data_IF_988903594659
#
_entry.id   IF_988903594659
#
_cell.length_a   1.000
_cell.length_b   1.000
_cell.length_c   1.000
_cell.angle_alpha   90.00
_cell.angle_beta   90.00
_cell.angle_gamma   90.00
#
_symmetry.space_group_name_H-M   'P 1'
#
loop_
_entity.id
_entity.type
_entity.pdbx_description
1 polymer ?
#
# COMPACT_ATOMS: atom_id res chain seq x y z
N UNK A 1 20.36 -14.39 -24.66
CA UNK A 1 21.52 -14.84 -24.55
C UNK A 1 21.33 -15.65 -22.88
N UNK A 2 22.03 -16.62 -23.03
CA UNK A 2 22.11 -17.23 -21.46
C UNK A 2 23.64 -16.70 -20.98
N UNK A 3 22.81 -15.99 -19.95
CA UNK A 3 23.92 -15.35 -18.85
C UNK A 3 24.13 -17.01 -17.92
N UNK A 4 25.25 -17.64 -17.49
CA UNK A 4 25.73 -18.37 -17.24
C UNK A 4 24.89 -19.20 -15.76
N UNK A 5 24.47 -20.28 -15.99
CA UNK A 5 23.20 -21.16 -15.11
C UNK A 5 23.80 -21.10 -13.55
N UNK A 6 23.46 -20.48 -13.09
CA UNK A 6 23.12 -20.68 -11.27
C UNK A 6 21.64 -21.04 -11.40
N UNK A 7 21.26 -21.96 -10.93
CA UNK A 7 20.04 -22.58 -10.53
C UNK A 7 19.18 -21.45 -9.72
N UNK A 8 18.55 -20.59 -9.96
CA UNK A 8 17.64 -19.51 -8.99
C UNK A 8 17.24 -20.45 -7.85
N UNK A 9 16.56 -21.28 -7.95
CA UNK A 9 15.88 -22.23 -6.76
C UNK A 9 17.09 -22.74 -5.99
N UNK A 10 16.94 -23.28 -4.74
CA UNK A 10 17.67 -24.13 -3.53
C UNK A 10 17.39 -25.26 -3.62
N UNK A 11 18.57 -26.09 -3.56
CA UNK A 11 18.23 -27.27 -3.87
C UNK A 11 17.56 -28.11 -2.32
N UNK A 12 17.74 -27.75 -1.27
CA UNK A 12 17.54 -27.80 -0.43
C UNK A 12 16.85 -26.62 1.04
N UNK A 13 16.22 -27.41 2.05
CA UNK A 13 16.11 -26.28 2.95
C UNK A 13 16.94 -25.44 4.11
N UNK A 14 18.38 -26.31 4.01
CA UNK A 14 19.44 -25.77 4.58
C UNK A 14 20.07 -24.69 3.74
N UNK A 15 20.07 -24.76 2.32
CA UNK A 15 20.49 -23.30 1.58
C UNK A 15 19.64 -22.65 1.85
N UNK A 16 18.18 -22.67 2.24
CA UNK A 16 17.21 -21.75 2.36
C UNK A 16 17.16 -21.10 3.27
N UNK A 17 17.56 -21.81 4.66
CA UNK A 17 18.14 -20.88 5.87
C UNK A 17 19.42 -20.68 5.98
N UNK A 18 20.41 -20.65 5.24
CA UNK A 18 21.96 -20.05 4.90
C UNK A 18 21.58 -18.85 4.05
N UNK A 19 20.77 -19.20 3.22
CA UNK A 19 20.30 -17.75 2.30
C UNK A 19 19.14 -16.69 3.26
N UNK A 20 18.52 -17.34 3.86
CA UNK A 20 17.57 -16.50 4.65
C UNK A 20 18.22 -15.40 5.74
N UNK A 21 19.38 -16.36 6.54
CA UNK A 21 20.11 -15.55 7.65
C UNK A 21 21.22 -14.43 7.17
N UNK A 22 21.37 -14.48 5.75
CA UNK A 22 21.88 -13.55 5.23
C UNK A 22 20.99 -12.30 4.58
N UNK A 23 19.51 -12.27 4.79
CA UNK A 23 18.86 -11.09 4.13
C UNK A 23 18.32 -10.43 5.54
N UNK A 24 17.43 -9.28 5.06
CA UNK A 24 16.63 -8.74 5.81
C UNK A 24 15.74 -9.35 6.71
N UNK A 25 15.68 -9.26 8.32
CA UNK A 25 14.92 -9.61 9.06
C UNK A 25 12.80 -9.97 8.06
N UNK A 26 12.65 -10.95 8.52
CA UNK A 26 11.42 -11.57 8.21
C UNK A 26 11.29 -11.34 6.48
N UNK A 27 12.25 -11.60 5.77
CA UNK A 27 12.64 -11.21 4.11
C UNK A 27 11.81 -12.78 3.48
N UNK A 28 11.14 -13.23 2.87
CA UNK A 28 10.86 -14.60 2.28
C UNK A 28 11.49 -14.65 0.91
N UNK A 29 11.94 -16.20 0.77
CA UNK A 29 12.15 -16.74 -0.70
C UNK A 29 11.79 -15.92 -1.72
N UNK A 30 11.73 -15.96 -3.26
CA UNK A 30 10.78 -15.46 -4.18
C UNK A 30 10.07 -17.09 -4.64
N UNK A 31 8.97 -16.92 -5.44
CA UNK A 31 8.64 -18.34 -5.43
C UNK A 31 8.28 -19.51 -4.63
N UNK A 32 8.48 -19.23 -3.37
CA UNK A 32 8.11 -20.53 -2.06
C UNK A 32 7.29 -21.23 -2.31
N UNK A 33 5.66 -20.77 -2.76
CA UNK A 33 4.84 -21.21 -2.80
C UNK A 33 4.33 -21.76 -4.30
N UNK A 34 5.67 -21.42 -5.32
CA UNK A 34 5.50 -22.33 -6.59
C UNK A 34 5.74 -23.32 -6.85
N UNK A 35 5.27 -24.43 -7.81
CA UNK A 35 5.34 -25.28 -8.01
C UNK A 35 7.33 -26.03 -8.26
N UNK A 36 8.28 -24.89 -8.51
CA UNK A 36 9.76 -25.26 -8.25
C UNK A 36 10.01 -24.89 -7.34
N UNK A 37 9.77 -24.34 -6.16
CA UNK A 37 10.26 -24.07 -5.07
C UNK A 37 11.02 -22.61 -4.75
N UNK A 38 11.59 -22.45 -3.54
CA UNK A 38 11.98 -21.28 -3.65
C UNK A 38 13.12 -20.60 -4.56
N UNK A 39 13.50 -19.49 -4.82
CA UNK A 39 14.18 -18.74 -5.67
C UNK A 39 15.35 -18.08 -4.62
N UNK A 40 16.77 -17.68 -5.10
CA UNK A 40 18.18 -16.84 -4.68
C UNK A 40 17.54 -15.50 -4.44
N UNK A 41 16.33 -14.73 -4.26
CA UNK A 41 16.17 -13.26 -4.18
C UNK A 41 15.24 -13.07 -3.11
N UNK A 42 14.79 -12.17 -2.36
CA UNK A 42 14.03 -11.69 -1.53
C UNK A 42 12.57 -11.41 -2.34
N UNK A 43 11.39 -12.26 -2.53
CA UNK A 43 10.51 -12.35 -3.21
C UNK A 43 8.83 -11.40 -2.62
N UNK A 44 9.23 -11.33 -1.66
CA UNK A 44 8.53 -10.66 -0.44
C UNK A 44 9.05 -10.35 1.00
N UNK A 45 8.33 -9.19 1.71
CA UNK A 45 8.92 -9.08 2.80
C UNK A 45 7.95 -7.96 3.71
N UNK A 46 7.48 -8.26 4.82
CA UNK A 46 6.53 -7.13 5.49
C UNK A 46 7.14 -5.83 5.44
N UNK A 47 5.83 -5.37 5.58
CA UNK A 47 6.44 -3.41 5.40
C UNK A 47 4.90 -2.66 6.00
N UNK A 48 5.06 -1.74 6.23
CA UNK A 48 3.70 -0.67 5.94
C UNK A 48 3.87 0.02 4.93
N UNK A 49 2.69 0.34 4.21
CA UNK A 49 2.74 0.61 2.45
C UNK A 49 1.45 1.55 2.84
N UNK A 50 1.52 2.60 2.26
CA UNK A 50 0.50 3.91 2.05
C UNK A 50 0.43 3.65 0.21
N UNK A 51 -0.97 3.92 -0.11
CA UNK A 51 -1.37 4.40 -1.28
C UNK A 51 -2.76 5.18 -1.36
N UNK A 52 -1.84 6.03 -2.30
CA UNK A 52 -2.97 7.16 -2.76
C UNK A 52 -3.13 6.94 -4.08
N UNK A 53 -4.54 7.60 -4.49
CA UNK A 53 -5.30 7.75 -5.73
C UNK A 53 -5.52 8.64 -6.16
N UNK A 54 -5.04 9.27 -7.31
CA UNK A 54 -5.11 10.95 -7.76
C UNK A 54 -5.29 10.82 -9.30
N UNK A 55 -6.27 11.85 -9.64
CA UNK A 55 -6.04 12.39 -11.11
C UNK A 55 -5.06 12.91 -11.66
N UNK A 56 -4.84 13.11 -13.00
CA UNK A 56 -4.35 13.95 -14.03
C UNK A 56 -2.86 13.93 -13.86
N UNK A 57 -2.20 12.26 -13.45
CA UNK A 57 -0.86 12.08 -13.76
C UNK A 57 -0.04 12.82 -14.36
N UNK A 58 -0.38 13.08 -15.78
CA UNK A 58 0.34 13.52 -16.97
C UNK A 58 0.14 15.25 -17.13
N UNK A 59 -0.53 15.81 -15.68
CA UNK A 59 0.09 17.36 -16.16
C UNK A 59 0.79 17.70 -15.45
N UNK A 60 1.59 18.81 -15.52
CA UNK A 60 2.83 18.84 -14.84
C UNK A 60 3.20 19.62 -13.46
N UNK A 61 1.63 20.04 -12.99
CA UNK A 61 1.48 20.28 -11.63
C UNK A 61 1.04 18.83 -11.09
N UNK A 62 0.94 17.81 -11.02
CA UNK A 62 0.33 16.81 -10.53
C UNK A 62 2.11 15.75 -10.92
N UNK A 63 3.18 15.59 -11.80
CA UNK A 63 4.48 15.72 -12.05
C UNK A 63 5.39 16.50 -11.01
N UNK A 64 5.23 17.30 -11.14
CA UNK A 64 5.66 18.03 -9.51
C UNK A 64 5.66 17.93 -8.53
N UNK A 65 4.08 17.54 -8.03
CA UNK A 65 3.49 17.10 -7.19
C UNK A 65 4.24 15.33 -6.39
N UNK A 66 4.60 14.50 -7.67
CA UNK A 66 5.10 13.47 -7.47
C UNK A 66 6.55 13.08 -7.06
N UNK A 67 7.13 14.61 -7.59
CA UNK A 67 8.91 14.29 -7.75
C UNK A 67 8.69 14.93 -6.01
N UNK A 68 7.87 16.29 -5.64
CA UNK A 68 8.32 16.31 -4.28
C UNK A 68 7.58 15.16 -3.22
N UNK A 69 6.62 14.37 -3.67
CA UNK A 69 6.21 12.96 -2.37
C UNK A 69 7.75 11.98 -2.33
N UNK A 70 8.50 12.15 -3.63
CA UNK A 70 10.05 11.29 -3.89
C UNK A 70 10.76 12.00 -2.90
N UNK A 71 11.12 12.91 -3.41
CA UNK A 71 11.88 13.71 -2.66
C UNK A 71 11.59 13.61 -1.34
N UNK A 72 10.98 13.83 -0.64
CA UNK A 72 10.29 13.83 1.03
C UNK A 72 10.63 12.28 1.05
N UNK A 73 10.38 11.38 0.65
CA UNK A 73 10.55 9.68 0.67
C UNK A 73 11.84 8.97 1.00
N UNK A 74 12.86 10.35 -0.38
CA UNK A 74 14.39 9.76 0.23
C UNK A 74 14.82 10.39 1.31
N UNK A 75 14.81 11.27 2.01
CA UNK A 75 14.79 12.16 2.80
C UNK A 75 15.49 10.61 4.20
N UNK A 76 14.81 9.67 3.98
CA UNK A 76 14.54 8.30 4.87
C UNK A 76 15.44 7.22 4.04
N UNK A 77 14.68 7.09 2.30
CA UNK A 77 14.84 5.93 1.85
C UNK A 77 16.26 5.80 1.45
N UNK A 78 16.62 6.76 0.65
CA UNK A 78 17.45 7.43 -0.15
C UNK A 78 19.19 6.21 -0.31
N UNK A 79 19.23 5.89 1.26
CA UNK A 79 20.58 4.85 1.74
C UNK A 79 20.42 3.62 1.54
N UNK A 80 19.13 2.85 1.17
CA UNK A 80 18.38 1.83 1.20
C UNK A 80 18.27 1.30 -0.67
N UNK A 81 17.45 2.45 -1.22
CA UNK A 81 17.46 2.45 -2.09
C UNK A 81 18.70 1.51 -3.68
N UNK A 82 18.61 1.05 -4.24
CA UNK A 82 19.48 -0.32 -5.03
C UNK A 82 19.17 -0.16 -6.37
N UNK A 83 17.59 -0.08 -6.62
CA UNK A 83 16.70 -0.12 -8.18
C UNK A 83 16.23 0.77 -8.54
N UNK A 84 15.70 1.34 -10.07
CA UNK A 84 15.13 2.55 -10.17
C UNK A 84 14.78 0.91 -11.56
N UNK A 85 13.34 0.99 -11.86
CA UNK A 85 12.69 0.81 -12.83
C UNK A 85 11.83 1.40 -13.86
N UNK A 86 11.53 1.27 -15.07
CA UNK A 86 10.54 1.72 -15.49
C UNK A 86 9.91 1.45 -17.08
N UNK A 87 8.39 1.73 -16.66
CA UNK A 87 7.79 0.86 -17.78
C UNK A 87 8.10 2.20 -19.29
N UNK A 88 8.27 1.79 -20.73
CA UNK A 88 8.34 2.48 -21.77
C UNK A 88 9.09 3.66 -21.46
N UNK A 89 10.43 3.62 -20.73
CA UNK A 89 11.49 4.88 -20.54
C UNK A 89 11.63 6.02 -21.42
N UNK A 90 11.66 7.08 -21.10
CA UNK A 90 11.91 8.18 -22.34
C UNK A 90 13.24 7.96 -23.10
N UNK A 91 12.90 8.53 -24.28
CA UNK A 91 14.54 8.24 -25.32
C UNK A 91 15.48 8.93 -24.33
N UNK A 92 16.63 7.87 -24.86
CA UNK A 92 17.96 8.23 -23.65
C UNK A 92 18.26 7.41 -21.94
N UNK A 93 16.75 6.84 -21.89
CA UNK A 93 16.91 6.61 -20.28
C UNK A 93 16.53 4.62 -20.99
N UNK A 94 16.90 3.50 -19.52
CA UNK A 94 16.76 2.72 -19.59
C UNK A 94 15.57 1.80 -18.64
N UNK A 95 14.88 0.92 -19.00
CA UNK A 95 13.66 -0.03 -18.39
C UNK A 95 14.59 -0.22 -16.94
N UNK A 96 15.59 -0.24 -16.38
CA UNK A 96 16.09 -0.32 -15.02
C UNK A 96 17.86 -0.28 -15.27
N UNK A 97 17.84 0.28 -14.16
CA UNK A 97 19.36 1.31 -13.74
C UNK A 97 19.61 1.04 -12.37
N UNK A 98 21.10 0.71 -11.88
CA UNK A 98 20.86 1.39 -10.51
C UNK A 98 20.73 2.12 -10.04
N UNK A 99 20.40 2.65 -8.90
CA UNK A 99 19.54 3.76 -8.53
C UNK A 99 20.78 4.83 -8.28
N UNK A 100 21.99 4.83 -8.13
CA UNK A 100 23.09 5.80 -7.60
C UNK A 100 23.17 6.83 -9.61
N UNK A 101 22.76 5.52 -10.53
CA UNK A 101 22.79 6.49 -11.66
C UNK A 101 21.18 6.71 -12.40
N UNK A 102 20.49 6.39 -11.35
CA UNK A 102 19.18 6.78 -12.12
C UNK A 102 19.19 8.63 -12.37
N UNK A 103 18.90 8.85 -13.52
CA UNK A 103 18.39 10.10 -13.26
C UNK A 103 16.79 10.72 -11.92
N UNK A 104 17.08 12.22 -11.69
CA UNK A 104 16.25 12.58 -10.77
C UNK A 104 14.57 12.13 -11.33
N UNK A 105 13.47 11.84 -10.32
CA UNK A 105 12.44 11.54 -11.24
C UNK A 105 11.90 13.09 -11.72
N UNK A 106 12.17 14.35 -11.79
CA UNK A 106 11.57 14.99 -12.21
C UNK A 106 12.09 15.92 -13.61
N UNK A 107 13.10 15.12 -13.33
CA UNK A 107 14.01 15.38 -14.86
C UNK A 107 13.30 14.16 -16.12
N UNK A 108 12.98 13.01 -15.69
CA UNK A 108 12.42 11.89 -16.57
C UNK A 108 11.40 12.43 -16.29
N UNK A 109 10.10 12.47 -15.34
CA UNK A 109 8.84 12.99 -15.81
C UNK A 109 8.18 14.23 -16.90
N UNK A 110 9.71 15.17 -16.55
CA UNK A 110 9.42 16.10 -17.96
C UNK A 110 10.02 15.81 -19.33
N UNK A 111 10.29 14.59 -19.49
CA UNK A 111 10.82 13.79 -21.06
C UNK A 111 9.70 13.18 -21.10
N UNK A 112 8.50 12.68 -20.65
CA UNK A 112 7.70 11.81 -21.33
C UNK A 112 6.36 12.76 -21.55
N UNK A 113 5.75 12.78 -22.58
CA UNK A 113 4.65 13.19 -23.62
C UNK A 113 3.21 13.19 -22.40
N UNK A 114 2.49 14.35 -22.31
CA UNK A 114 1.38 13.83 -21.82
C UNK A 114 0.67 12.98 -22.32
N UNK A 115 0.28 12.16 -22.84
CA UNK A 115 -0.05 11.37 -23.74
C UNK A 115 0.36 9.87 -23.59
N UNK A 116 1.40 9.71 -23.07
CA UNK A 116 1.83 8.71 -22.31
C UNK A 116 1.79 8.19 -20.95
N UNK A 117 1.21 6.93 -20.45
CA UNK A 117 1.11 6.82 -19.07
C UNK A 117 2.66 6.28 -18.55
N UNK A 118 2.86 6.57 -17.74
CA UNK A 118 4.51 5.60 -16.90
C UNK A 118 4.18 5.12 -15.94
N UNK A 119 5.09 4.41 -15.52
CA UNK A 119 5.58 3.67 -14.12
C UNK A 119 6.59 3.88 -14.03
N UNK A 120 7.53 4.18 -12.51
CA UNK A 120 8.24 4.09 -11.85
C UNK A 120 8.57 3.23 -10.74
N UNK A 121 9.73 2.11 -10.45
CA UNK A 121 9.67 1.47 -8.92
C UNK A 121 11.16 2.02 -8.75
N UNK A 122 11.01 2.42 -7.11
CA UNK A 122 12.06 2.68 -6.43
C UNK A 122 12.15 1.52 -5.42
N UNK A 123 13.13 0.55 -5.52
CA UNK A 123 13.37 -0.61 -4.35
C UNK A 123 14.50 -0.54 -3.64
N UNK A 124 14.65 -1.32 -2.61
CA UNK A 124 15.80 -1.59 -1.77
C UNK A 124 15.90 -3.10 -1.53
N UNK A 125 15.98 -3.80 -2.55
CA UNK A 125 16.15 -5.09 -3.01
C UNK A 125 17.22 -5.42 -3.77
N UNK A 126 17.84 -6.16 -3.36
CA UNK A 126 19.15 -6.43 -3.23
C UNK A 126 19.98 -6.62 -4.67
N UNK A 127 19.18 -8.13 -5.43
CA UNK A 127 18.80 -8.29 -6.42
C UNK A 127 17.77 -7.28 -7.59
N UNK A 128 18.68 -7.42 -8.74
CA UNK A 128 17.75 -6.86 -9.67
C UNK A 128 16.46 -7.16 -9.63
N UNK A 129 15.52 -8.15 -9.27
CA UNK A 129 14.34 -8.40 -9.56
C UNK A 129 13.79 -9.23 -7.84
N UNK A 130 14.72 -8.17 -7.00
CA UNK A 130 14.25 -8.69 -5.63
C UNK A 130 13.23 -7.49 -5.26
N UNK A 131 12.46 -7.51 -3.95
CA UNK A 131 11.66 -6.35 -3.47
C UNK A 131 12.73 -6.13 -2.59
N UNK A 132 11.94 -5.40 -1.88
CA UNK A 132 12.86 -5.07 -0.32
C UNK A 132 11.64 -3.79 0.36
N UNK A 133 11.77 -3.50 1.65
CA UNK A 133 10.72 -3.16 2.57
C UNK A 133 10.69 -1.74 2.38
N UNK A 134 11.58 -0.86 1.88
CA UNK A 134 11.71 0.40 1.41
C UNK A 134 11.60 0.09 -0.35
N UNK A 135 10.40 0.62 -0.55
CA UNK A 135 9.43 0.90 -1.57
C UNK A 135 8.98 2.29 -2.41
N UNK A 136 8.98 2.58 -3.21
CA UNK A 136 8.51 3.64 -3.51
C UNK A 136 7.75 3.19 -5.63
N UNK A 137 6.87 3.61 -5.42
CA UNK A 137 6.06 3.33 -6.66
C UNK A 137 5.51 4.32 -7.37
N UNK A 138 5.42 4.74 -8.65
CA UNK A 138 4.31 5.60 -9.02
C UNK A 138 3.74 5.51 -10.45
N UNK A 139 2.37 5.40 -11.09
CA UNK A 139 2.37 5.58 -12.47
C UNK A 139 1.19 6.56 -12.71
N UNK A 140 1.43 7.03 -13.60
CA UNK A 140 0.84 8.41 -13.78
C UNK A 140 -0.32 7.83 -15.28
N UNK A 141 -1.17 8.05 -15.30
CA UNK A 141 -2.08 7.48 -16.40
C UNK A 141 -2.25 8.87 -17.22
N UNK A 142 -2.18 8.68 -18.93
CA UNK A 142 -2.24 9.68 -20.01
C UNK A 142 -3.13 10.69 -19.69
N UNK A 143 -3.03 11.80 -20.72
CA UNK A 143 -4.23 12.63 -20.34
C UNK A 143 -5.73 11.91 -21.08
N UNK A 144 -5.55 11.21 -22.16
CA UNK A 144 -6.23 10.40 -22.97
C UNK A 144 -7.19 9.74 -22.00
N UNK A 145 -6.32 8.78 -21.17
CA UNK A 145 -6.95 7.59 -20.28
C UNK A 145 -7.89 8.59 -19.16
N UNK A 146 -6.82 9.92 -18.67
CA UNK A 146 -7.87 10.70 -17.62
C UNK A 146 -9.48 10.95 -17.76
N UNK A 147 -8.97 11.79 -19.54
CA UNK A 147 -10.50 12.30 -20.11
C UNK A 147 -11.32 10.93 -20.38
N UNK A 148 -11.19 9.81 -20.13
CA UNK A 148 -12.38 8.78 -20.43
C UNK A 148 -12.41 8.79 -19.34
N UNK A 149 -12.48 8.85 -18.27
CA UNK A 149 -13.17 9.45 -16.58
C UNK A 149 -13.38 7.61 -15.89
N UNK A 150 -12.14 6.67 -16.76
CA UNK A 150 -12.20 5.35 -15.94
C UNK A 150 -11.35 5.00 -15.67
N UNK A 151 -10.12 5.80 -15.31
CA UNK A 151 -8.62 6.10 -15.04
C UNK A 151 -8.08 6.62 -14.01
N UNK A 152 -7.31 6.39 -12.83
CA UNK A 152 -6.82 7.04 -12.06
C UNK A 152 -5.27 6.49 -11.64
N UNK A 153 -4.47 7.72 -11.18
CA UNK A 153 -2.98 7.34 -10.96
C UNK A 153 -2.95 7.01 -9.70
N UNK A 154 -1.73 6.03 -9.45
CA UNK A 154 -1.64 5.65 -8.12
C UNK A 154 0.18 6.32 -7.63
N UNK A 155 0.25 6.00 -6.66
CA UNK A 155 1.61 6.35 -5.97
C UNK A 155 1.47 5.02 -4.41
N UNK A 156 2.42 4.55 -4.46
CA UNK A 156 2.80 3.82 -2.64
C UNK A 156 4.41 3.89 -2.55
N UNK A 157 4.18 3.86 -1.42
CA UNK A 157 5.30 3.94 -0.78
C UNK A 157 5.38 2.96 0.46
N UNK A 158 6.62 2.24 0.68
CA UNK A 158 6.83 1.43 1.94
C UNK A 158 7.52 1.44 2.60
N UNK A 159 7.62 1.49 4.23
CA UNK A 159 9.03 1.22 5.00
C UNK A 159 8.79 -0.17 5.84
N UNK A 160 9.76 -0.67 6.70
CA UNK A 160 10.15 -1.09 7.39
C UNK A 160 9.08 -0.91 8.72
N UNK A 161 8.21 -2.44 9.02
CA UNK A 161 7.18 -2.35 10.31
C UNK A 161 8.23 -1.20 11.35
N UNK A 162 9.00 -2.03 11.86
CA UNK A 162 10.03 -1.56 13.17
C UNK A 162 10.08 -0.16 12.48
N UNK A 163 10.81 0.33 11.71
CA UNK A 163 11.45 1.65 11.53
C UNK A 163 9.94 2.86 11.30
N UNK A 164 9.03 1.99 11.44
CA UNK A 164 7.43 3.02 11.21
C UNK A 164 6.65 3.13 12.66
N UNK A 165 7.21 2.15 13.08
CA UNK A 165 6.64 1.90 15.30
C UNK A 165 7.77 2.83 15.72
N UNK A 166 9.13 3.07 15.22
CA UNK A 166 9.74 3.96 15.87
C UNK A 166 9.71 5.55 15.59
N UNK A 167 9.42 5.49 14.23
CA UNK A 167 9.25 6.96 13.32
C UNK A 167 7.82 7.57 12.98
N UNK A 168 6.69 6.71 13.72
CA UNK A 168 5.22 7.11 13.39
C UNK A 168 5.01 8.39 12.93
N UNK A 169 4.67 9.43 13.04
CA UNK A 169 4.89 10.59 13.03
C UNK A 169 5.43 11.10 11.61
N UNK A 170 6.36 10.94 11.95
CA UNK A 170 7.25 11.19 10.35
C UNK A 170 6.66 10.12 9.10
N UNK A 171 6.57 8.95 8.91
CA UNK A 171 5.57 8.14 8.33
C UNK A 171 4.23 9.18 8.06
N UNK A 172 3.10 9.40 9.21
CA UNK A 172 2.12 9.80 8.74
C UNK A 172 2.21 10.94 8.20
N UNK A 173 2.96 11.93 8.31
CA UNK A 173 3.27 12.95 7.89
C UNK A 173 3.68 12.89 6.34
N UNK A 174 4.17 12.20 6.14
CA UNK A 174 4.97 12.11 4.35
C UNK A 174 3.54 11.62 4.00
N UNK A 175 2.25 11.09 4.30
CA UNK A 175 1.22 10.17 4.03
C UNK A 175 0.18 11.43 3.62
N UNK A 176 0.12 12.20 4.94
CA UNK A 176 -0.37 13.82 4.67
C UNK A 176 -0.32 14.60 3.50
N UNK A 177 1.10 14.62 3.73
CA UNK A 177 2.03 15.75 2.76
C UNK A 177 2.04 14.86 0.80
N UNK A 178 1.92 13.75 1.08
CA UNK A 178 1.67 13.24 -0.47
C UNK A 178 -0.01 12.97 -0.74
N UNK A 179 -0.58 13.13 0.23
CA UNK A 179 -2.59 13.25 0.04
C UNK A 179 -2.45 14.68 -0.34
N UNK A 180 -2.04 15.81 0.01
CA UNK A 180 -2.13 17.10 0.37
C UNK A 180 -1.44 17.44 -1.53
N UNK A 181 -0.35 17.27 -1.58
CA UNK A 181 0.45 17.73 -3.10
C UNK A 181 -0.49 16.93 -4.39
N UNK A 182 -0.68 15.81 -3.72
CA UNK A 182 -1.49 14.99 -5.10
C UNK A 182 -2.86 14.95 -4.92
N UNK A 183 -4.04 15.91 -4.32
CA UNK A 183 -5.21 16.23 -4.19
C UNK A 183 -5.78 14.75 -4.36
N UNK A 184 -5.28 13.79 -2.97
CA UNK A 184 -5.53 12.65 -3.43
C UNK A 184 -7.04 12.31 -3.29
N UNK A 185 -7.94 11.36 -4.31
CA UNK A 185 -9.31 11.42 -4.43
C UNK A 185 -9.91 10.40 -2.71
N UNK A 186 -8.83 9.61 -2.43
CA UNK A 186 -8.43 8.42 -1.62
C UNK A 186 -7.45 7.88 -1.40
N UNK A 187 -7.06 6.97 -0.30
CA UNK A 187 -5.99 6.16 0.06
C UNK A 187 -5.72 5.50 1.21
N UNK A 188 -5.02 4.64 1.43
CA UNK A 188 -4.89 4.37 3.30
C UNK A 188 -3.26 3.89 3.45
N UNK A 189 -3.08 3.34 4.41
CA UNK A 189 -1.92 3.01 4.87
C UNK A 189 -1.86 1.87 6.06
N UNK A 190 -1.26 0.81 6.13
CA UNK A 190 -1.03 -0.03 7.18
C UNK A 190 -0.13 -1.20 6.63
N UNK A 191 -0.42 -2.40 7.40
CA UNK A 191 0.30 -3.54 7.13
C UNK A 191 0.32 -3.88 5.96
N UNK A 192 1.59 -4.77 5.22
CA UNK A 192 1.14 -5.05 3.85
C UNK A 192 2.43 -5.99 4.01
N UNK A 193 2.23 -6.81 2.62
CA UNK A 193 3.44 -7.40 2.05
C UNK A 193 3.89 -7.28 0.95
N UNK A 194 4.84 -6.45 0.98
CA UNK A 194 5.86 -6.13 -1.00
C UNK A 194 6.54 -7.22 -1.34
N UNK A 195 5.62 -7.24 -2.45
CA UNK A 195 6.37 -8.37 -3.08
C UNK A 195 6.88 -7.39 -4.17
N UNK A 196 7.76 -8.74 -5.24
CA UNK A 196 8.40 -7.90 -6.15
C UNK A 196 7.39 -8.25 -7.23
N UNK A 197 7.61 -6.96 -7.73
CA UNK A 197 6.39 -6.36 -9.00
C UNK A 197 7.06 -6.56 -10.63
N UNK A 198 8.30 -7.29 -10.20
CA UNK A 198 8.46 -7.36 -11.08
C UNK A 198 8.41 -9.00 -11.64
N UNK A 199 8.16 -9.91 -10.91
CA UNK A 199 7.88 -11.45 -10.57
C UNK A 199 6.39 -11.58 -10.13
N UNK A 200 5.48 -10.49 -9.83
CA UNK A 200 4.18 -10.38 -9.23
C UNK A 200 3.74 -11.83 -9.50
N UNK A 201 3.35 -12.57 -10.49
CA UNK A 201 3.05 -13.93 -10.90
C UNK A 201 3.76 -15.06 -10.04
N UNK A 202 5.00 -15.02 -9.72
CA UNK A 202 5.54 -15.93 -9.15
C UNK A 202 5.68 -15.40 -7.19
N UNK A 203 5.20 -14.67 -6.77
CA UNK A 203 5.39 -14.05 -5.32
C UNK A 203 3.59 -14.03 -5.05
N UNK A 204 2.93 -13.63 -5.80
CA UNK A 204 1.56 -13.01 -5.12
C UNK A 204 0.72 -14.72 -4.49
N UNK A 205 1.36 -15.75 -4.74
CA UNK A 205 0.82 -16.98 -3.67
C UNK A 205 1.49 -16.63 -2.46
N UNK A 206 2.51 -15.86 -2.43
CA UNK A 206 3.20 -15.88 -0.57
C UNK A 206 1.90 -14.92 0.21
N UNK A 207 2.14 -13.72 -0.90
CA UNK A 207 1.08 -12.57 -0.67
C UNK A 207 -0.28 -13.01 -0.12
N UNK A 208 -0.62 -14.30 -0.93
CA UNK A 208 -2.18 -14.86 -0.34
C UNK A 208 -1.93 -15.77 0.83
N UNK A 209 -0.92 -16.50 0.85
CA UNK A 209 -0.84 -17.49 2.48
C UNK A 209 -0.88 -16.47 3.33
N UNK A 210 -0.17 -15.07 3.06
CA UNK A 210 -0.09 -14.16 4.95
C UNK A 210 -1.13 -13.43 4.61
N UNK A 211 -2.25 -13.04 3.97
CA UNK A 211 -3.49 -12.56 3.83
C UNK A 211 -4.28 -13.47 4.84
N UNK A 212 -4.01 -14.59 4.93
CA UNK A 212 -4.76 -15.07 5.70
C UNK A 212 -3.98 -15.55 7.19
N UNK A 213 -3.40 -15.08 7.50
CA UNK A 213 -2.11 -14.63 8.44
C UNK A 213 -2.66 -13.43 9.31
N UNK A 214 -2.55 -12.68 8.15
CA UNK A 214 -2.59 -10.86 8.67
C UNK A 214 -3.48 -10.63 8.01
N UNK A 215 -4.54 -9.98 8.60
CA UNK A 215 -6.09 -10.24 7.59
C UNK A 215 -6.25 -8.88 7.87
N UNK A 216 -5.55 -7.62 8.16
CA UNK A 216 -5.82 -6.37 8.55
C UNK A 216 -4.75 -5.75 7.06
N UNK A 217 -3.84 -6.56 6.61
CA UNK A 217 -2.52 -6.44 5.53
C UNK A 217 -3.29 -6.25 4.72
N UNK A 218 -2.99 -4.82 3.59
CA UNK A 218 -3.01 -4.83 2.02
C UNK A 218 -2.71 -5.57 1.40
N UNK A 219 -3.29 -5.95 0.54
CA UNK A 219 -2.86 -6.93 -0.54
C UNK A 219 -3.13 -6.75 -1.89
N UNK A 220 -2.38 -7.21 -2.72
CA UNK A 220 -2.38 -6.76 -4.41
C UNK A 220 -2.06 -5.80 -4.96
N UNK A 221 -2.16 -5.48 -6.32
CA UNK A 221 -1.44 -4.16 -7.24
C UNK A 221 -2.61 -3.09 -6.95
N UNK A 222 -2.01 -1.92 -6.36
CA UNK A 222 -3.20 -0.99 -6.76
C UNK A 222 -3.25 -0.52 -7.86
N UNK A 223 -2.41 -0.28 -9.01
CA UNK A 223 -2.79 0.07 -10.25
C UNK A 223 -3.47 -0.65 -10.78
N UNK A 224 -3.24 -2.35 -10.49
CA UNK A 224 -4.35 -3.43 -11.48
C UNK A 224 -6.00 -2.94 -11.18
N UNK A 225 -6.05 -2.28 -9.42
CA UNK A 225 -7.26 -2.53 -8.79
C UNK A 225 -7.90 -0.74 -9.08
N UNK A 226 -6.88 0.15 -9.59
CA UNK A 226 -7.06 1.56 -9.62
C UNK A 226 -8.28 2.16 -10.54
N UNK A 227 -8.96 1.38 -11.53
CA UNK A 227 -9.85 1.67 -12.07
C UNK A 227 -11.42 1.15 -11.43
N UNK A 228 -11.30 0.14 -10.95
CA UNK A 228 -12.64 -0.14 -10.34
C UNK A 228 -12.73 0.49 -8.89
N UNK A 229 -11.90 1.75 -8.10
CA UNK A 229 -11.57 2.98 -7.27
C UNK A 229 -11.92 4.33 -7.10
N UNK A 230 -12.93 4.46 -8.59
CA UNK A 230 -12.96 5.82 -9.24
C UNK A 230 -14.07 6.54 -8.23
N UNK A 231 -15.04 5.39 -7.83
CA UNK A 231 -15.96 6.10 -7.13
C UNK A 231 -16.34 5.56 -5.93
N UNK A 232 -15.34 4.82 -4.89
CA UNK A 232 -15.12 4.57 -3.81
C UNK A 232 -14.29 3.73 -3.74
N UNK A 233 -14.15 3.33 -2.23
CA UNK A 233 -12.62 2.93 -1.31
C UNK A 233 -12.60 1.70 -1.77
N UNK A 234 -11.31 0.89 -1.58
CA UNK A 234 -11.07 -0.63 -1.80
C UNK A 234 -11.31 -1.19 -0.59
N UNK A 235 -10.80 -0.42 0.50
CA UNK A 235 -10.73 -1.20 2.40
C UNK A 235 -10.40 0.29 3.08
N UNK A 236 -10.36 0.16 4.48
CA UNK A 236 -10.26 0.85 5.44
C UNK A 236 -8.82 0.08 5.94
N UNK A 237 -7.90 1.28 6.86
CA UNK A 237 -6.93 0.44 7.32
C UNK A 237 -6.47 1.45 8.31
N UNK A 238 -4.97 1.60 9.19
CA UNK A 238 -4.66 2.50 10.12
C UNK A 238 -4.65 4.04 9.99
N UNK A 239 -4.48 3.92 8.27
CA UNK A 239 -4.73 5.61 8.23
C UNK A 239 -5.38 5.51 6.59
N UNK A 240 -6.58 6.15 6.68
CA UNK A 240 -7.24 6.34 5.48
C UNK A 240 -8.08 7.55 4.96
N UNK A 241 -7.39 8.20 3.96
CA UNK A 241 -7.44 9.32 2.99
C UNK A 241 -8.93 9.36 2.06
N UNK A 242 -9.69 10.20 2.37
CA UNK A 242 -11.36 10.80 2.12
C UNK A 242 -11.51 11.90 1.38
N UNK A 243 -11.42 11.93 0.21
CA UNK A 243 -11.75 13.74 -0.08
C UNK A 243 -13.10 13.76 0.46
N UNK A 244 -13.29 15.57 0.63
CA UNK A 244 -14.50 15.99 1.59
C UNK A 244 -15.47 15.95 0.85
N UNK A 245 -15.55 15.43 -0.69
CA UNK A 245 -16.88 14.98 -0.96
C UNK A 245 -17.38 13.44 -0.20
N UNK A 246 -16.94 12.62 0.11
CA UNK A 246 -17.42 11.83 0.63
C UNK A 246 -17.66 11.79 1.99
N UNK A 247 -16.55 12.37 2.66
CA UNK A 247 -16.58 12.72 4.25
C UNK A 247 -17.91 13.35 4.06
N UNK A 248 -18.19 14.34 3.78
CA UNK A 248 -19.00 15.33 4.18
C UNK A 248 -20.59 14.59 4.18
N UNK A 249 -20.38 13.38 3.37
CA UNK A 249 -21.83 12.83 2.89
C UNK A 249 -21.45 11.89 4.18
N UNK A 250 -20.86 11.27 4.71
CA UNK A 250 -20.32 10.13 6.03
C UNK A 250 -20.92 11.00 7.09
N UNK A 251 -20.54 12.52 7.26
CA UNK A 251 -20.89 13.21 8.12
C UNK A 251 -21.90 13.85 8.72
N UNK A 252 -22.24 13.79 7.30
CA UNK A 252 -23.74 13.99 7.31
C UNK A 252 -25.30 13.15 8.16
N UNK A 253 -24.48 11.84 7.59
CA UNK A 253 -25.59 10.92 8.13
C UNK A 253 -24.83 9.67 9.64
N UNK A 254 -23.94 10.01 9.65
CA UNK A 254 -23.61 9.50 11.26
C UNK A 254 -22.74 10.12 12.35
N UNK A 255 -23.09 10.26 13.14
CA UNK A 255 -22.99 10.93 14.36
C UNK A 255 -21.95 10.42 14.85
N UNK A 256 -20.61 10.86 14.27
CA UNK A 256 -18.94 10.90 14.14
C UNK A 256 -18.51 10.97 15.36
N UNK A 257 -18.84 11.45 16.27
CA UNK A 257 -18.46 11.90 17.66
C UNK A 257 -18.48 10.72 18.66
N UNK A 258 -19.61 9.86 18.10
CA UNK A 258 -19.93 8.82 19.05
C UNK A 258 -19.72 8.01 18.38
N UNK A 259 -19.61 7.66 17.00
CA UNK A 259 -19.51 6.29 16.15
C UNK A 259 -17.77 6.37 16.34
N UNK A 260 -17.08 7.34 16.37
CA UNK A 260 -15.37 6.97 16.21
C UNK A 260 -14.75 8.09 17.18
N UNK A 261 -14.98 7.36 18.37
CA UNK A 261 -14.66 8.34 19.81
C UNK A 261 -13.02 8.56 20.00
N UNK A 262 -12.86 10.04 19.91
CA UNK A 262 -11.71 10.93 19.59
C UNK A 262 -10.43 10.25 20.60
N UNK A 263 -10.89 9.18 21.12
CA UNK A 263 -9.55 9.03 21.96
C UNK A 263 -9.26 7.67 21.35
N UNK A 264 -9.28 7.38 20.44
CA UNK A 264 -8.90 6.22 19.00
C UNK A 264 -8.70 6.66 18.17
N UNK A 265 -9.77 7.65 17.81
CA UNK A 265 -9.48 8.09 16.32
C UNK A 265 -9.19 9.62 16.26
N UNK A 266 -8.47 9.98 15.26
CA UNK A 266 -8.35 11.14 15.27
C UNK A 266 -8.37 11.65 13.43
N UNK A 267 -8.52 12.55 12.95
CA UNK A 267 -8.72 13.30 11.71
C UNK A 267 -7.66 14.51 11.34
N UNK A 268 -7.13 14.65 10.24
CA UNK A 268 -6.25 15.51 9.67
C UNK A 268 -6.30 15.69 8.33
N UNK A 269 -6.47 17.02 8.16
CA UNK A 269 -7.28 17.84 7.36
C UNK A 269 -5.93 17.64 5.89
N UNK A 270 -5.79 17.51 4.95
CA UNK A 270 -4.68 17.61 3.45
C UNK A 270 -5.18 18.70 2.70
N UNK A 271 -6.33 19.29 2.86
CA UNK A 271 -6.79 20.32 1.97
C UNK A 271 -7.90 20.36 1.05
N UNK A 272 -7.71 18.54 0.54
CA UNK A 272 -9.19 18.65 -0.06
C UNK A 272 -9.57 17.00 0.20
N UNK A 273 -9.50 16.83 1.50
CA UNK A 273 -10.08 15.57 1.94
C UNK A 273 -9.55 15.59 3.65
N UNK A 274 -9.74 14.34 4.01
CA UNK A 274 -9.22 13.89 5.67
C UNK A 274 -8.63 12.66 5.53
N UNK A 275 -7.49 12.42 6.24
CA UNK A 275 -6.72 10.87 6.78
C UNK A 275 -7.43 11.00 7.98
N UNK A 276 -8.09 9.50 8.45
CA UNK A 276 -8.56 9.34 9.52
C UNK A 276 -7.45 8.29 10.26
N UNK A 277 -6.98 8.60 11.03
CA UNK A 277 -5.94 7.62 11.96
C UNK A 277 -6.58 6.71 13.34
N UNK A 278 -6.25 5.62 12.49
CA UNK A 278 -7.60 4.53 13.80
C UNK A 278 -6.53 3.90 14.78
N UNK A 279 -6.31 4.14 15.78
CA UNK A 279 -5.25 3.66 16.42
C UNK A 279 -3.78 4.38 16.46
N UNK A 280 -2.74 4.25 17.76
CA UNK A 280 -1.33 4.65 17.60
C UNK A 280 -0.92 4.02 16.10
N UNK A 281 -0.76 2.23 16.22
CA UNK A 281 0.15 1.79 15.29
C UNK A 281 -0.37 1.10 14.07
N UNK A 282 0.26 0.97 13.14
CA UNK A 282 -0.87 -0.06 12.06
C UNK A 282 -0.59 -1.13 13.09
N UNK A 283 -2.40 -2.32 12.82
CA UNK A 283 -2.17 -3.45 13.11
C UNK A 283 -2.61 -4.40 11.76
N UNK A 284 -1.47 -5.73 12.63
CA UNK A 284 -1.72 -6.37 11.02
C UNK A 284 -2.62 -7.14 11.25
N UNK A 285 -3.63 -7.19 11.99
CA UNK A 285 -5.04 -7.62 11.89
C UNK A 285 -4.25 -9.57 12.03
N UNK A 286 -3.25 -10.19 13.12
CA UNK A 286 -2.92 -11.03 13.28
C UNK A 286 -3.76 -12.51 13.30
N UNK A 287 -4.00 -13.88 13.06
CA UNK A 287 -4.68 -14.71 13.23
C UNK A 287 -4.47 -15.31 14.50
N UNK A 288 -3.28 -15.11 15.00
CA UNK A 288 -3.02 -15.46 16.27
C UNK A 288 -3.24 -14.85 17.58
N UNK A 289 -3.61 -13.35 17.39
CA UNK A 289 -3.52 -12.55 18.56
C UNK A 289 -5.07 -11.79 18.42
N UNK A 290 -4.99 -10.98 17.22
CA UNK A 290 -6.57 -10.46 17.10
C UNK A 290 -6.37 -10.40 15.54
N UNK A 291 -7.25 -10.67 14.66
CA UNK A 291 -7.85 -10.83 13.07
C UNK A 291 -8.52 -9.17 12.63
N UNK A 292 -9.23 -9.28 13.80
CA UNK A 292 -10.43 -7.91 13.64
C UNK A 292 -10.27 -6.79 14.71
N UNK A 293 -9.20 -5.81 14.64
CA UNK A 293 -9.12 -5.01 15.44
C UNK A 293 -10.06 -4.49 15.83
N UNK A 294 -10.69 -3.47 16.61
CA UNK A 294 -12.15 -2.76 16.87
C UNK A 294 -11.48 -1.52 16.35
N UNK A 295 -10.89 -0.67 16.03
CA UNK A 295 -10.61 0.18 15.80
C UNK A 295 -10.58 0.48 13.97
N UNK A 296 -10.61 -0.73 13.50
CA UNK A 296 -10.68 -0.72 11.70
C UNK A 296 -12.09 -1.55 11.55
N UNK A 297 -12.55 -2.01 12.39
CA UNK A 297 -14.01 -2.82 12.25
C UNK A 297 -15.03 -1.76 12.32
N UNK A 298 -14.61 -0.78 13.68
CA UNK A 298 -15.88 0.27 13.72
C UNK A 298 -15.28 1.32 12.41
N UNK A 299 -13.64 1.62 12.16
CA UNK A 299 -13.93 2.94 10.69
C UNK A 299 -14.99 2.14 9.59
N UNK A 300 -14.39 0.62 9.41
CA UNK A 300 -15.09 -0.27 8.83
C UNK A 300 -16.53 0.55 8.30
N UNK A 301 -17.27 -0.10 9.40
CA UNK A 301 -18.74 0.02 9.51
C UNK A 301 -19.47 1.41 8.99
N UNK A 302 -18.20 2.93 9.19
CA UNK A 302 -18.36 3.87 8.92
C UNK A 302 -18.74 4.21 7.31
N UNK A 303 -17.19 4.09 7.24
CA UNK A 303 -16.84 3.68 5.61
C UNK A 303 -17.34 3.22 4.64
N UNK A 304 -18.50 1.78 5.37
CA UNK A 304 -18.96 0.74 4.38
C UNK A 304 -19.20 1.18 3.38
N UNK A 305 -20.28 2.20 3.61
CA UNK A 305 -21.43 3.22 2.55
C UNK A 305 -20.23 3.89 0.62
N UNK A 306 -19.12 3.92 1.37
CA UNK A 306 -18.25 4.38 0.31
C UNK A 306 -17.20 2.83 -0.23
N UNK A 307 -17.13 1.83 0.08
CA UNK A 307 -16.48 0.11 -0.14
C UNK A 307 -17.12 0.42 -1.81
N UNK A 308 -16.50 0.43 -2.64
CA UNK A 308 -17.06 -0.84 -3.51
C UNK A 308 -17.71 -1.64 -3.24
N UNK A 309 -18.55 -2.21 -4.42
CA UNK A 309 -18.97 -3.70 -4.28
C UNK A 309 -18.28 -4.63 -5.26
N UNK A 310 -17.49 -3.99 -6.13
CA UNK A 310 -16.33 -5.64 -6.27
C UNK A 310 -15.49 -5.08 -7.13
N UNK A 311 -14.75 -5.33 -6.52
CA UNK A 311 -13.05 -5.24 -7.39
C UNK A 311 -12.92 -6.81 -7.80
N UNK A 312 -13.11 -6.94 -9.50
CA UNK A 312 -12.10 -8.17 -10.49
C UNK A 312 -11.59 -9.00 -9.66
N UNK A 313 -10.24 -8.36 -9.56
CA UNK A 313 -9.23 -9.61 -9.35
C UNK A 313 -8.54 -8.18 -8.44
N UNK A 314 -7.89 -8.85 -7.23
CA UNK A 314 -6.77 -8.75 -6.75
C UNK A 314 -5.38 -8.73 -7.06
N UNK A 315 -5.70 -10.53 -7.06
CA UNK A 315 -4.23 -10.85 -7.71
C UNK A 315 -4.63 -11.31 -9.19
N UNK A 316 -3.52 -11.36 -10.38
CA UNK A 316 -3.55 -11.59 -11.87
C UNK A 316 -2.98 -12.60 -11.88
N UNK A 317 -1.90 -13.15 -11.83
CA UNK A 317 -0.71 -14.39 -11.95
C UNK A 317 -1.78 -15.56 -12.21
N UNK A 318 -0.90 -16.75 -12.68
CA UNK A 318 -1.54 -18.13 -12.92
C UNK A 318 -1.33 -18.87 -12.08
N UNK A 319 -0.51 -18.69 -11.13
CA UNK A 319 0.34 -19.85 -10.33
C UNK A 319 -1.37 -20.18 -8.72
N UNK A 320 -2.40 -20.55 -9.35
CA UNK A 320 -3.19 -20.19 -8.39
C UNK A 320 -2.63 -22.13 -7.85
N UNK A 321 -3.22 -22.11 -6.59
CA UNK A 321 -2.86 -23.69 -6.24
C UNK A 321 -4.05 -24.00 -4.97
N UNK A 322 -4.63 -25.39 -4.19
CA UNK A 322 -5.63 -25.43 -3.28
C UNK A 322 -5.11 -25.03 -2.12
N UNK A 323 -3.76 -25.01 -2.04
CA UNK A 323 -3.36 -24.68 -0.54
C UNK A 323 -3.12 -23.23 -0.65
N UNK A 324 -2.53 -22.10 -1.63
CA UNK A 324 -2.37 -20.62 -1.68
C UNK A 324 -3.53 -20.18 -2.89
N UNK A 325 -4.72 -20.46 -2.74
CA UNK A 325 -5.57 -20.03 -3.45
C UNK A 325 -5.78 -17.94 -3.83
N UNK A 326 -5.33 -17.89 -5.01
CA UNK A 326 -4.87 -16.48 -5.16
C UNK A 326 -6.46 -15.81 -5.05
N UNK A 327 -6.34 -14.53 -4.53
CA UNK A 327 -7.72 -13.59 -3.79
C UNK A 327 -7.80 -13.22 -5.19
N UNK A 328 -8.78 -13.65 -5.77
CA UNK A 328 -9.72 -13.26 -7.20
C UNK A 328 -11.48 -13.59 -7.44
N UNK A 329 -12.23 -13.04 -7.86
CA UNK A 329 -13.48 -13.05 -7.69
C UNK A 329 -13.91 -12.82 -6.35
N UNK A 330 -14.82 -14.17 -5.93
CA UNK A 330 -15.78 -13.98 -4.43
C UNK A 330 -14.27 -14.02 -3.47
N UNK A 331 -13.63 -14.13 -3.65
CA UNK A 331 -12.45 -14.38 -3.01
C UNK A 331 -11.58 -12.79 -2.30
N UNK A 332 -11.72 -11.77 -3.63
CA UNK A 332 -11.21 -10.83 -3.48
C UNK A 332 -12.80 -9.90 -2.93
N UNK A 333 -13.90 -9.78 -2.85
CA UNK A 333 -15.36 -9.59 -2.19
C UNK A 333 -14.65 -9.92 -0.77
N UNK A 334 -14.60 -11.35 -0.61
CA UNK A 334 -14.66 -11.86 0.62
C UNK A 334 -13.47 -10.85 1.61
N UNK A 335 -12.43 -10.66 0.88
CA UNK A 335 -11.62 -10.16 1.51
C UNK A 335 -11.93 -8.69 1.81
N UNK A 336 -12.77 -7.97 0.50
CA UNK A 336 -13.18 -6.48 1.12
C UNK A 336 -14.31 -6.37 1.87
N UNK A 337 -14.03 -7.23 2.28
CA UNK A 337 -15.75 -7.54 3.39
C UNK A 337 -15.42 -7.95 4.70
N UNK A 338 -13.91 -8.38 4.90
CA UNK A 338 -13.39 -8.89 6.00
C UNK A 338 -13.72 -7.94 7.62
N UNK A 339 -13.88 -7.27 7.55
CA UNK A 339 -14.28 -5.97 8.46
C UNK A 339 -15.96 -6.19 8.36
N UNK A 340 -16.63 -6.31 7.84
CA UNK A 340 -18.11 -6.54 8.15
C UNK A 340 -18.60 -7.14 9.52
N UNK A 341 -19.49 -6.68 9.60
CA UNK A 341 -20.12 -7.48 11.37
C UNK A 341 -21.21 -6.99 11.53
N UNK A 342 -22.28 -7.74 11.82
CA UNK A 342 -23.70 -7.48 11.88
C UNK A 342 -24.16 -6.41 12.80
N UNK A 343 -24.68 -5.90 12.90
CA UNK A 343 -25.35 -4.33 13.47
C UNK A 343 -25.48 -5.05 15.46
N UNK A 344 -25.79 -5.91 15.73
CA UNK A 344 -26.15 -6.41 17.25
C UNK A 344 -24.33 -6.92 17.61
N UNK A 345 -23.48 -7.25 16.92
CA UNK A 345 -22.28 -6.75 17.44
C UNK A 345 -21.48 -5.65 17.23
N UNK A 346 -21.64 -4.50 17.00
CA UNK A 346 -21.15 -3.17 17.26
C UNK A 346 -21.35 -2.82 18.78
N UNK A 347 -21.48 -3.55 19.93
CA UNK A 347 -21.28 -3.04 21.50
C UNK A 347 -20.37 -3.58 22.04
N UNK A 348 -20.15 -5.07 21.57
CA UNK A 348 -18.82 -6.10 21.48
C UNK A 348 -17.84 -5.22 20.63
N UNK A 349 -17.78 -4.51 19.60
CA UNK A 349 -16.56 -3.95 19.48
C UNK A 349 -16.25 -2.56 20.06
N UNK A 350 -16.96 -1.72 20.89
CA UNK A 350 -16.77 -0.76 21.21
C UNK A 350 -16.45 -1.13 22.71
N UNK A 351 -16.72 -2.24 23.23
CA UNK A 351 -16.21 -2.96 24.48
C UNK A 351 -14.73 -3.04 24.53
N UNK A 352 -14.60 -3.89 23.11
CA UNK A 352 -13.31 -4.21 22.80
C UNK A 352 -12.24 -3.02 22.55
N UNK A 353 -12.72 -2.27 21.73
CA UNK A 353 -11.71 -0.73 21.98
C UNK A 353 -11.29 -0.15 23.09
N UNK A 354 -12.22 -0.46 24.57
CA UNK A 354 -11.99 0.02 25.58
C UNK A 354 -10.14 -0.34 25.97
N UNK A 355 -10.12 -1.71 25.51
CA UNK A 355 -9.06 -2.55 25.70
C UNK A 355 -7.78 -1.71 25.30
N UNK A 356 -7.98 -1.19 23.83
CA UNK A 356 -6.82 -0.76 22.69
C UNK A 356 -6.50 0.54 23.03
N UNK A 357 -5.41 0.51 23.32
CA UNK A 357 -4.07 2.12 23.50
C UNK A 357 -4.97 3.09 23.46
N UNK A 358 -4.97 3.84 24.23
CA UNK A 358 -5.76 5.29 23.38
C UNK A 358 -4.82 6.01 22.75
N UNK A 359 -4.71 7.20 21.90
CA UNK A 359 -3.85 7.74 21.60
C UNK A 359 -3.27 8.79 21.73
N UNK A 360 -1.81 8.99 21.92
CA UNK A 360 -1.14 9.55 22.10
C UNK A 360 -0.23 10.62 21.30
N UNK A 361 0.45 11.85 22.12
CA UNK A 361 1.48 12.56 21.49
C UNK A 361 2.47 12.02 20.62
N UNK A 362 2.87 10.90 20.99
CA UNK A 362 4.22 10.16 20.54
C UNK A 362 3.71 9.29 19.39
N UNK A 363 2.61 8.85 18.89
CA UNK A 363 2.47 8.58 17.82
C UNK A 363 1.10 9.11 16.79
N UNK A 364 0.65 10.14 17.44
CA UNK A 364 0.04 11.30 17.00
C UNK A 364 0.08 12.65 16.84
N UNK A 365 -0.31 13.31 16.06
CA UNK A 365 -0.52 15.08 16.04
C UNK A 365 -1.78 15.26 16.81
N UNK A 366 -1.69 15.31 17.79
CA UNK A 366 -2.97 15.22 18.73
C UNK A 366 -3.28 17.13 18.53
N UNK A 367 -2.62 17.81 18.16
CA UNK A 367 -2.69 19.49 18.12
C UNK A 367 -3.04 19.77 16.78
N UNK A 368 -3.12 18.90 15.33
CA UNK A 368 -3.55 19.16 14.55
C UNK A 368 -4.97 18.38 13.76
N UNK A 369 -5.91 17.76 15.18
CA UNK A 369 -6.44 17.52 15.27
C UNK A 369 -7.70 18.42 14.20
N UNK A 370 -8.43 17.62 13.55
CA UNK A 370 -10.36 18.27 13.21
C UNK A 370 -10.92 17.67 13.96
N UNK A 371 -12.05 18.07 13.85
CA UNK A 371 -13.22 17.54 14.89
C UNK A 371 -13.76 17.38 13.91
N UNK A 372 -14.98 15.89 13.97
CA UNK A 372 -15.52 15.51 13.06
C UNK A 372 -16.69 16.44 12.65
N UNK A 373 -17.32 17.37 13.74
CA UNK A 373 -18.22 18.24 12.87
C UNK A 373 -19.11 18.46 14.55
#
# INVERSE_FOLDING_TARGET
MLIGGRSLHFKNQEDYKVWADQQEKDAIGGGIFTPQGPEDYVGAIPAIRAVLYFKEGYSTEMREAIAQCFDDYQTYAKEYLTWQWQDEPPKSESENTTFDKAKPIRDSLKNYSPMKAFYFLYTSGKEKFATGAWEFTVGGKSKWQSEMGIHQSVLTFSMPVEWVEENTKLFIELFINCAQRLKANHGYAGYACIISQIREDKNEPTEAYLSRKFWAMDVGDPFLSAKYLISGIKTVSWLTAINHEWFNKIREQEALNSELPMSWFIGYDYGTGIVIQAGNLALSGSDEVDPLPASYVLLNRILKPLRVERIQAIHWGNQDTEENPLIKGYRAEAWMKRFDIKDDQKLEYFGKLQSEPKLNSKHAFLDRRVDWG
#
